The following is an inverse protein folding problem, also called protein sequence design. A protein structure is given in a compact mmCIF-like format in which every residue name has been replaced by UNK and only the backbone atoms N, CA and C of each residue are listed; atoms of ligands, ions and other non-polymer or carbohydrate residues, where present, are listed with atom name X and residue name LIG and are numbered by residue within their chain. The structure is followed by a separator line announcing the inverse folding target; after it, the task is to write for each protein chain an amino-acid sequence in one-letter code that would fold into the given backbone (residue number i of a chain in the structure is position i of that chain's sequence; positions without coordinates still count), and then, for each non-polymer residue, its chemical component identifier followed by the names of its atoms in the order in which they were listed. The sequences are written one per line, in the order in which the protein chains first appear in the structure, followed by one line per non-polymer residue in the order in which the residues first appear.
data_IF_554665887942
#
_entry.id   IF_554665887942
#
_cell.length_a   1.000
_cell.length_b   1.000
_cell.length_c   1.000
_cell.angle_alpha   90.00
_cell.angle_beta   90.00
_cell.angle_gamma   90.00
#
_symmetry.space_group_name_H-M   'P 1'
#
loop_
_entity.id
_entity.type
_entity.pdbx_description
1 polymer ?
#
# COMPACT_ATOMS: atom_id res chain seq x y z
N UNK A 1 18.89 -8.11 -9.40
CA UNK A 1 18.12 -7.27 -9.73
C UNK A 1 18.46 -5.89 -9.42
N UNK A 2 19.26 -4.71 -9.68
CA UNK A 2 19.38 -3.46 -8.76
C UNK A 2 18.29 -2.30 -9.01
N UNK A 3 17.44 -1.53 -8.39
CA UNK A 3 16.32 -1.39 -7.91
C UNK A 3 15.86 -0.17 -9.25
N UNK A 4 17.17 0.34 -9.58
CA UNK A 4 17.68 1.11 -10.93
C UNK A 4 16.78 0.86 -12.29
N UNK A 5 16.97 -1.16 -12.65
CA UNK A 5 16.72 -1.77 -13.56
C UNK A 5 15.30 -1.46 -13.60
N UNK A 6 14.70 -1.63 -11.96
CA UNK A 6 13.01 -1.83 -12.06
C UNK A 6 12.30 -0.49 -12.49
N UNK A 7 12.81 0.58 -12.28
CA UNK A 7 12.38 1.73 -12.45
C UNK A 7 12.21 1.79 -14.28
N UNK A 8 13.22 1.39 -14.73
CA UNK A 8 14.05 1.51 -16.28
C UNK A 8 12.61 0.58 -17.46
N UNK A 9 12.40 -0.22 -16.46
CA UNK A 9 11.81 -1.52 -16.80
C UNK A 9 10.05 -0.87 -16.51
N UNK A 10 10.07 -0.37 -15.74
CA UNK A 10 8.47 -0.15 -15.18
C UNK A 10 8.21 1.37 -16.29
N UNK A 11 8.92 2.42 -16.25
CA UNK A 11 8.97 3.61 -17.53
C UNK A 11 8.72 2.85 -18.74
N UNK A 12 9.09 1.64 -19.28
CA UNK A 12 9.26 1.59 -20.31
C UNK A 12 7.68 0.84 -20.95
N UNK A 13 7.46 0.02 -19.60
CA UNK A 13 6.17 -0.38 -19.89
C UNK A 13 4.57 0.70 -19.49
N UNK A 14 5.39 1.65 -19.42
CA UNK A 14 3.83 2.77 -18.69
C UNK A 14 4.31 3.43 -20.12
N UNK A 15 5.30 3.62 -20.96
CA UNK A 15 5.17 4.70 -22.29
C UNK A 15 4.14 3.17 -23.35
N UNK A 16 4.80 1.79 -23.33
CA UNK A 16 3.85 1.06 -23.73
C UNK A 16 2.09 1.44 -23.94
N UNK A 17 2.09 1.36 -22.12
CA UNK A 17 0.53 1.05 -21.76
C UNK A 17 -0.11 3.09 -22.63
N UNK A 18 0.62 4.12 -22.03
CA UNK A 18 0.30 5.08 -22.89
C UNK A 18 0.28 4.65 -24.05
N UNK A 19 1.07 4.48 -25.04
CA UNK A 19 1.12 4.33 -26.46
C UNK A 19 -0.45 4.24 -27.13
N UNK A 20 -0.57 2.43 -26.27
CA UNK A 20 -1.83 1.67 -26.46
C UNK A 20 -2.85 2.72 -26.33
N UNK A 21 -3.26 3.34 -25.08
CA UNK A 21 -4.46 3.75 -24.83
C UNK A 21 -4.43 5.18 -25.99
N UNK A 22 -3.49 5.96 -26.26
CA UNK A 22 -3.30 6.68 -27.42
C UNK A 22 -3.85 5.93 -28.96
N UNK A 23 -3.37 4.91 -29.13
CA UNK A 23 -4.18 4.11 -30.04
C UNK A 23 -5.72 4.05 -30.33
N UNK A 24 -5.71 3.58 -29.40
CA UNK A 24 -7.32 3.02 -28.77
C UNK A 24 -8.19 4.08 -28.78
N UNK A 25 -7.79 5.25 -28.51
CA UNK A 25 -8.71 6.63 -28.73
C UNK A 25 -8.00 7.38 -29.92
N UNK A 26 -7.66 7.03 -31.06
CA UNK A 26 -7.14 7.69 -32.28
C UNK A 26 -6.32 8.63 -32.43
N UNK A 27 -5.67 8.92 -31.12
CA UNK A 27 -4.88 10.00 -30.83
C UNK A 27 -3.87 9.99 -31.42
N UNK A 28 -3.46 10.71 -32.75
CA UNK A 28 -2.20 10.64 -33.34
C UNK A 28 -1.63 12.18 -32.54
N UNK A 29 0.07 12.37 -32.93
CA UNK A 29 0.56 13.22 -32.58
C UNK A 29 0.09 15.25 -32.93
N UNK A 30 -0.85 14.80 -34.10
CA UNK A 30 -1.26 15.97 -34.39
C UNK A 30 -2.75 16.27 -33.68
N UNK A 31 -3.19 15.26 -32.82
CA UNK A 31 -4.51 15.56 -32.16
C UNK A 31 -3.95 15.38 -30.66
N UNK A 32 -3.11 15.09 -30.39
CA UNK A 32 -2.09 15.64 -29.32
C UNK A 32 -2.00 16.84 -28.67
N UNK A 33 -3.00 17.32 -27.90
CA UNK A 33 -2.97 18.55 -27.81
C UNK A 33 -2.16 18.70 -26.16
N UNK A 34 -1.14 20.32 -26.94
CA UNK A 34 0.01 19.99 -25.79
C UNK A 34 -0.60 21.25 -24.18
N UNK A 35 -0.40 20.36 -23.58
CA UNK A 35 -0.99 20.51 -22.31
C UNK A 35 0.14 22.15 -21.52
N UNK A 36 -0.75 23.17 -21.55
CA UNK A 36 -0.12 24.26 -20.77
C UNK A 36 0.37 23.72 -19.60
N UNK A 37 1.48 24.59 -18.93
CA UNK A 37 2.20 24.47 -17.49
C UNK A 37 1.32 24.14 -16.51
N UNK A 38 0.07 25.02 -16.14
CA UNK A 38 -0.55 24.65 -14.96
C UNK A 38 -1.37 23.40 -15.27
N UNK A 39 -1.69 22.63 -16.47
CA UNK A 39 -2.29 21.96 -16.49
C UNK A 39 -1.41 20.42 -16.38
N UNK A 40 0.10 20.98 -16.35
CA UNK A 40 0.69 19.41 -16.30
C UNK A 40 1.36 19.39 -14.94
N UNK A 41 1.23 20.50 -13.91
CA UNK A 41 1.74 21.08 -12.55
C UNK A 41 -0.07 20.22 -11.96
N UNK A 42 -1.37 20.07 -12.24
CA UNK A 42 -2.29 19.39 -11.94
C UNK A 42 -2.38 18.38 -12.05
N UNK A 43 -1.78 17.44 -13.07
CA UNK A 43 -1.70 16.19 -13.27
C UNK A 43 -0.66 15.63 -12.06
N UNK A 44 0.80 16.42 -12.25
CA UNK A 44 1.75 15.91 -11.59
C UNK A 44 1.18 15.65 -9.66
N UNK A 45 0.43 17.03 -9.51
CA UNK A 45 -0.28 17.03 -7.80
C UNK A 45 -1.23 15.98 -7.77
N UNK A 46 -1.98 15.41 -8.80
CA UNK A 46 -2.60 14.00 -8.52
C UNK A 46 -2.20 12.85 -8.66
N UNK A 47 -1.10 12.64 -9.53
CA UNK A 47 0.06 11.62 -9.31
C UNK A 47 0.26 11.52 -7.84
N UNK A 48 1.19 12.93 -7.04
CA UNK A 48 1.44 12.50 -6.38
C UNK A 48 0.86 12.34 -5.06
N UNK A 49 -1.08 12.44 -4.99
CA UNK A 49 -1.99 12.44 -4.29
C UNK A 49 -2.06 10.84 -4.18
N UNK A 50 -2.55 10.56 -5.72
CA UNK A 50 -2.51 9.01 -5.81
C UNK A 50 -1.14 8.25 -5.03
N UNK A 51 0.00 8.56 -5.34
CA UNK A 51 0.94 7.85 -4.43
C UNK A 51 0.98 7.80 -3.38
N UNK A 52 0.69 9.08 -2.45
CA UNK A 52 0.53 9.05 -1.29
C UNK A 52 -0.34 7.97 -0.38
N UNK A 53 -1.82 8.36 -1.45
CA UNK A 53 -2.90 7.33 -0.98
C UNK A 53 -2.48 5.74 -0.92
N UNK A 54 -1.53 5.33 -1.82
CA UNK A 54 -1.14 4.07 -2.15
C UNK A 54 0.20 3.74 -0.89
N UNK A 55 0.91 4.92 -0.40
CA UNK A 55 1.83 4.22 0.02
C UNK A 55 1.19 4.24 1.82
N UNK A 56 -0.09 4.61 1.93
CA UNK A 56 -0.56 4.93 2.94
C UNK A 56 -1.27 3.73 3.05
N UNK A 57 -1.62 2.75 1.74
CA UNK A 57 -2.76 1.62 2.06
C UNK A 57 -1.58 0.27 2.35
N UNK A 58 -0.33 0.69 1.51
CA UNK A 58 0.72 -0.38 2.28
C UNK A 58 1.58 -0.24 3.54
N UNK A 59 1.37 1.10 3.68
CA UNK A 59 1.82 1.02 5.18
C UNK A 59 0.49 0.65 6.44
N UNK A 60 -0.45 0.89 6.43
CA UNK A 60 -1.83 -0.03 6.83
C UNK A 60 -1.65 -1.14 7.00
N UNK A 61 -1.38 -1.76 5.87
CA UNK A 61 -1.66 -3.09 5.60
C UNK A 61 -0.36 -3.52 6.64
N UNK A 62 0.32 -3.00 6.28
CA UNK A 62 1.90 -3.44 7.00
C UNK A 62 1.59 -3.41 8.90
N UNK A 63 1.22 -2.36 8.76
CA UNK A 63 0.76 -2.04 10.61
C UNK A 63 0.15 -3.04 11.26
N UNK A 64 -0.99 -3.41 10.65
CA UNK A 64 -2.33 -4.28 11.36
C UNK A 64 -2.00 -5.76 10.92
N UNK A 65 -0.69 -6.22 10.34
CA UNK A 65 0.21 -7.16 10.74
C UNK A 65 0.61 -7.22 12.31
N UNK A 66 0.96 -5.93 12.09
CA UNK A 66 1.99 -5.74 13.71
C UNK A 66 1.33 -6.06 14.99
N UNK A 67 -0.02 -5.42 14.80
CA UNK A 67 -0.86 -5.37 16.00
C UNK A 67 -1.43 -6.68 16.65
N UNK A 68 -1.68 -7.73 15.50
CA UNK A 68 -1.97 -9.16 15.84
C UNK A 68 -0.59 -10.00 16.38
N UNK A 69 0.76 -9.14 16.55
CA UNK A 69 1.97 -9.61 17.07
C UNK A 69 2.05 -9.38 18.24
N UNK A 70 1.23 -8.19 18.79
CA UNK A 70 0.94 -8.18 20.43
C UNK A 70 0.50 -9.42 20.76
N UNK A 71 1.38 -9.79 22.28
CA UNK A 71 1.04 -11.11 22.65
C UNK A 71 -0.38 -11.03 23.58
N UNK A 72 -1.40 -11.30 22.87
CA UNK A 72 -2.52 -11.95 23.85
C UNK A 72 -2.26 -12.51 25.27
N UNK A 73 -2.40 -11.67 26.38
CA UNK A 73 -2.03 -12.92 27.34
C UNK A 73 -3.15 -13.86 27.56
N UNK A 74 -2.70 -15.10 27.33
CA UNK A 74 -3.61 -16.56 27.02
C UNK A 74 -4.51 -16.20 28.14
N UNK A 75 -5.83 -16.90 27.66
CA UNK A 75 -6.47 -16.39 29.30
C UNK A 75 -6.03 -18.14 30.38
N UNK A 76 -5.13 -17.45 31.21
CA UNK A 76 -5.13 -18.23 32.06
C UNK A 76 -6.16 -19.45 31.91
N UNK A 77 -6.23 -20.69 31.58
CA UNK A 77 -6.78 -21.82 31.65
C UNK A 77 -6.84 -22.67 33.31
N UNK A 78 -7.24 -21.78 33.98
CA UNK A 78 -7.28 -22.20 35.07
C UNK A 78 -7.64 -23.34 35.87
N UNK A 79 -7.45 -24.42 36.13
CA UNK A 79 -7.94 -25.94 36.33
C UNK A 79 -8.85 -25.44 37.86
N UNK A 80 -10.17 -26.31 38.06
CA UNK A 80 -10.38 -26.71 39.29
C UNK A 80 -9.65 -27.16 40.67
N UNK A 81 -8.70 -27.68 40.30
CA UNK A 81 -7.48 -28.21 41.33
C UNK A 81 -6.71 -26.90 41.39
N UNK A 82 -6.63 -25.97 40.33
CA UNK A 82 -5.68 -24.37 40.67
C UNK A 82 -6.52 -23.56 41.98
N UNK A 83 -7.91 -23.38 41.29
CA UNK A 83 -8.29 -22.85 42.72
C UNK A 83 -8.62 -23.44 43.94
N UNK A 84 -8.94 -24.77 44.10
CA UNK A 84 -8.47 -25.17 45.30
C UNK A 84 -7.63 -24.67 46.17
N UNK A 85 -5.92 -24.93 45.52
CA UNK A 85 -5.01 -24.69 46.06
C UNK A 85 -5.08 -23.47 46.42
N UNK A 86 -5.23 -22.44 45.71
CA UNK A 86 -5.38 -20.93 46.03
C UNK A 86 -6.27 -20.36 47.07
N UNK A 87 -7.57 -21.18 47.21
CA UNK A 87 -8.30 -21.07 48.52
C UNK A 87 -7.74 -21.36 49.63
N UNK A 88 -6.58 -22.61 49.58
CA UNK A 88 -5.91 -23.47 51.11
C UNK A 88 -4.81 -22.57 51.27
N UNK A 89 -3.93 -21.63 50.58
CA UNK A 89 -3.05 -21.03 50.41
C UNK A 89 -3.79 -19.65 51.26
N UNK A 90 -4.98 -18.90 51.09
CA UNK A 90 -5.12 -17.79 51.85
C UNK A 90 -6.26 -17.86 52.90
N UNK A 91 -5.81 -19.14 53.86
CA UNK A 91 -6.47 -19.67 55.37
C UNK A 91 -5.04 -19.57 56.21
#
# INVERSE_FOLDING_TARGET
MSSKNLNDISSTLMQLFVSDVFNKNNITDDTKKQLSDDQKEKIKAVVLDLQAKVDEFLSAQTQKAAEEAAPAEAPKNTTLRDMMKNKKASE
#
